data_IF_277509504576
#
_entry.id   IF_277509504576
#
_cell.length_a   1.000
_cell.length_b   1.000
_cell.length_c   1.000
_cell.angle_alpha   90.00
_cell.angle_beta   90.00
_cell.angle_gamma   90.00
#
_symmetry.space_group_name_H-M   'P 1'
#
loop_
_entity.id
_entity.type
_entity.pdbx_description
1 polymer ?
#
# COMPACT_ATOMS: atom_id res chain seq x y z
N UNK A 1 16.23 -16.57 23.33
CA UNK A 1 16.77 -16.70 24.61
C UNK A 1 15.59 -15.93 25.54
N UNK A 2 15.08 -16.28 26.31
CA UNK A 2 14.33 -14.85 26.97
C UNK A 2 14.52 -15.02 29.01
N UNK A 3 14.56 -14.07 28.87
CA UNK A 3 14.80 -13.79 30.58
C UNK A 3 13.65 -14.61 31.35
N UNK A 4 13.63 -15.22 33.16
CA UNK A 4 12.88 -15.27 33.75
C UNK A 4 11.35 -14.51 33.12
N UNK A 5 11.05 -13.37 33.32
CA UNK A 5 9.86 -13.07 32.65
C UNK A 5 9.58 -12.82 30.98
N UNK A 6 10.03 -13.50 30.52
CA UNK A 6 9.82 -13.61 29.07
C UNK A 6 9.88 -12.92 28.42
N UNK A 7 10.91 -12.14 28.53
CA UNK A 7 11.59 -10.80 27.69
C UNK A 7 12.91 -11.27 26.78
N UNK A 8 12.80 -11.02 25.93
CA UNK A 8 14.08 -11.09 25.16
C UNK A 8 15.27 -10.87 25.87
N UNK A 9 16.57 -11.59 25.45
CA UNK A 9 17.46 -10.91 26.31
C UNK A 9 18.51 -10.09 25.49
N UNK A 10 19.03 -9.32 25.89
CA UNK A 10 20.15 -8.37 24.98
C UNK A 10 19.95 -9.07 23.57
N UNK A 11 20.53 -8.36 22.42
CA UNK A 11 21.17 -8.88 21.55
C UNK A 11 20.33 -9.96 21.09
N UNK A 12 19.26 -10.53 21.70
CA UNK A 12 18.37 -11.16 21.13
C UNK A 12 16.77 -10.81 21.06
N UNK A 13 16.55 -10.91 19.37
CA UNK A 13 15.21 -10.49 19.36
C UNK A 13 14.02 -11.53 18.52
N UNK A 14 12.74 -11.38 19.10
CA UNK A 14 11.76 -11.94 17.80
C UNK A 14 12.13 -12.25 16.50
N UNK A 15 12.39 -10.59 16.18
CA UNK A 15 12.56 -10.71 14.35
C UNK A 15 13.92 -9.94 14.89
N UNK A 16 15.33 -10.37 14.41
CA UNK A 16 16.48 -9.99 14.53
C UNK A 16 16.68 -9.26 12.86
N UNK A 17 15.79 -9.52 12.41
CA UNK A 17 16.08 -8.98 10.58
C UNK A 17 14.70 -8.04 10.59
N UNK A 18 13.96 -7.51 11.27
CA UNK A 18 13.40 -6.83 11.08
C UNK A 18 12.43 -5.91 10.40
N UNK A 19 12.03 -5.17 9.84
CA UNK A 19 11.33 -5.29 8.44
C UNK A 19 12.54 -4.24 8.05
N UNK A 20 12.98 -4.74 6.57
CA UNK A 20 14.43 -4.03 5.89
C UNK A 20 13.84 -2.62 5.56
N UNK A 21 14.61 -1.58 5.59
CA UNK A 21 14.31 -0.56 5.11
C UNK A 21 13.96 -0.22 3.87
N UNK A 22 14.43 -0.64 2.68
CA UNK A 22 13.88 -0.74 1.93
C UNK A 22 12.26 -0.86 1.18
N UNK A 23 11.84 -2.03 2.44
CA UNK A 23 9.88 -1.84 2.42
C UNK A 23 9.25 -0.23 3.08
N UNK A 24 10.53 0.31 3.71
CA UNK A 24 9.78 1.66 3.92
C UNK A 24 9.30 2.51 2.33
N UNK A 25 10.83 2.30 1.84
CA UNK A 25 10.63 3.55 0.79
C UNK A 25 9.31 2.77 -0.37
N UNK A 26 9.72 1.36 -0.71
CA UNK A 26 8.33 1.12 -1.73
C UNK A 26 7.16 1.39 -0.96
N UNK A 27 6.74 1.04 0.07
CA UNK A 27 6.00 1.60 0.71
C UNK A 27 5.65 2.79 0.32
N UNK A 28 6.00 3.87 0.71
CA UNK A 28 5.58 5.12 0.17
C UNK A 28 5.72 5.60 -0.52
N UNK A 29 6.59 5.46 -2.17
CA UNK A 29 5.69 5.52 -3.11
C UNK A 29 4.64 4.36 -3.62
N UNK A 30 4.71 3.34 -3.04
CA UNK A 30 3.36 2.87 -3.37
C UNK A 30 2.22 3.42 -3.16
N UNK A 31 1.95 4.56 -1.94
CA UNK A 31 1.15 5.16 -1.38
C UNK A 31 1.08 6.22 -2.29
N UNK A 32 1.87 7.11 -2.88
CA UNK A 32 2.33 7.91 -3.57
C UNK A 32 1.56 7.77 -5.42
N UNK A 33 1.80 6.82 -5.88
CA UNK A 33 1.08 6.26 -7.00
C UNK A 33 -0.41 6.08 -6.57
N UNK A 34 -0.61 5.47 -5.32
CA UNK A 34 -1.88 4.95 -5.00
C UNK A 34 -3.01 6.43 -5.29
N UNK A 35 -2.26 7.51 -4.76
CA UNK A 35 -2.98 8.71 -4.95
C UNK A 35 -3.48 8.67 -6.31
N UNK A 36 -2.54 9.23 -6.70
CA UNK A 36 -1.94 9.74 -8.29
C UNK A 36 -3.12 8.47 -9.05
N UNK A 37 -3.18 7.19 -8.82
CA UNK A 37 -4.13 6.43 -9.58
C UNK A 37 -5.57 6.22 -9.32
N UNK A 38 -5.81 6.93 -8.18
CA UNK A 38 -7.16 7.14 -7.76
C UNK A 38 -7.87 8.25 -8.34
N UNK A 39 -6.91 9.81 -8.74
CA UNK A 39 -7.18 10.82 -9.24
C UNK A 39 -7.67 10.56 -10.87
N UNK A 40 -5.97 9.78 -11.40
CA UNK A 40 -6.41 9.51 -12.74
C UNK A 40 -7.70 8.02 -13.15
N UNK A 41 -7.99 7.69 -12.36
CA UNK A 41 -9.56 6.77 -12.30
C UNK A 41 -10.74 7.72 -12.30
N UNK A 42 -10.75 8.11 -11.34
CA UNK A 42 -11.57 9.82 -11.37
C UNK A 42 -11.67 10.60 -12.82
N UNK A 43 -10.83 11.40 -13.18
CA UNK A 43 -10.69 11.89 -14.36
C UNK A 43 -11.34 11.08 -15.52
N UNK A 44 -10.56 9.97 -15.60
CA UNK A 44 -11.17 9.35 -16.56
C UNK A 44 -12.62 8.30 -16.44
N UNK A 45 -12.90 8.40 -15.21
CA UNK A 45 -14.67 8.14 -15.07
C UNK A 45 -15.65 9.26 -15.37
N UNK A 46 -14.66 10.58 -15.55
CA UNK A 46 -15.42 11.80 -15.65
C UNK A 46 -15.32 12.40 -17.60
N UNK A 47 -14.20 12.36 -17.84
CA UNK A 47 -13.75 12.88 -19.03
C UNK A 47 -13.36 12.13 -20.01
N UNK A 48 -12.94 10.49 -20.01
CA UNK A 48 -12.88 9.76 -21.08
C UNK A 48 -14.19 9.89 -21.95
N UNK A 49 -13.59 9.48 -23.38
CA UNK A 49 -14.44 9.54 -24.49
C UNK A 49 -15.11 8.51 -24.66
N UNK A 50 -14.55 7.02 -24.20
CA UNK A 50 -15.20 5.96 -24.51
C UNK A 50 -16.19 6.05 -23.31
N UNK A 51 -17.44 5.05 -23.41
CA UNK A 51 -18.05 4.47 -22.71
C UNK A 51 -17.71 3.19 -21.43
N UNK A 52 -16.66 2.62 -22.16
CA UNK A 52 -15.99 1.44 -22.07
C UNK A 52 -14.87 2.05 -21.10
N UNK A 53 -14.09 2.82 -21.13
CA UNK A 53 -13.57 3.06 -20.58
C UNK A 53 -13.98 4.30 -18.96
N UNK A 54 -15.21 4.90 -18.93
CA UNK A 54 -15.45 5.84 -18.09
C UNK A 54 -16.31 4.45 -16.53
N UNK A 55 -17.21 3.48 -17.87
CA UNK A 55 -16.99 2.53 -16.84
C UNK A 55 -16.16 2.05 -16.20
N UNK A 56 -15.25 1.18 -16.83
CA UNK A 56 -13.84 0.40 -16.31
C UNK A 56 -13.27 1.37 -15.04
N UNK A 57 -13.29 2.53 -15.23
CA UNK A 57 -13.08 3.66 -14.11
C UNK A 57 -14.01 3.38 -12.91
N UNK A 58 -15.17 3.43 -13.34
CA UNK A 58 -16.07 3.28 -12.14
C UNK A 58 -16.26 2.09 -11.48
N UNK A 59 -15.98 1.19 -11.92
CA UNK A 59 -16.04 -0.24 -11.58
C UNK A 59 -14.98 -0.27 -10.45
N UNK A 60 -13.08 -0.16 -11.54
CA UNK A 60 -12.65 0.34 -10.06
C UNK A 60 -12.20 0.76 -8.51
N UNK A 61 -12.91 2.12 -8.97
CA UNK A 61 -13.32 2.89 -7.86
C UNK A 61 -13.89 2.07 -6.86
N UNK A 62 -14.80 1.57 -7.19
CA UNK A 62 -16.06 0.84 -6.26
C UNK A 62 -15.57 -0.59 -5.90
N UNK A 63 -14.90 -1.26 -6.46
CA UNK A 63 -14.08 -2.26 -6.35
C UNK A 63 -12.69 -2.08 -4.78
N UNK A 64 -12.66 -0.65 -4.92
CA UNK A 64 -11.79 -0.19 -3.57
C UNK A 64 -12.49 0.46 -2.54
N UNK A 65 -13.44 0.32 -2.41
CA UNK A 65 -14.46 1.18 -1.83
C UNK A 65 -14.95 0.05 -0.45
#
# INVERSE_FOLDING_TARGET
MRDKNGRFLPGISGNPGGRPREVGHVRELAREHSEEAIETLVDLMRHAKSDAARGAAAQALLDRG
#
